data_IF_649245831165
#
_entry.id   IF_649245831165
#
_cell.length_a   1.000
_cell.length_b   1.000
_cell.length_c   1.000
_cell.angle_alpha   90.00
_cell.angle_beta   90.00
_cell.angle_gamma   90.00
#
_symmetry.space_group_name_H-M   'P 1'
#
loop_
_entity.id
_entity.type
_entity.pdbx_description
1 polymer ?
#
# COMPACT_ATOMS: atom_id res chain seq x y z
N UNK A 1 -20.39 14.52 10.65
CA UNK A 1 -19.61 13.05 11.36
C UNK A 1 -18.46 13.45 12.12
N UNK A 2 -18.35 13.06 13.20
CA UNK A 2 -17.17 13.80 13.69
C UNK A 2 -15.88 12.46 13.89
N UNK A 3 -16.13 11.23 13.61
CA UNK A 3 -15.33 9.99 13.57
C UNK A 3 -14.25 10.32 12.36
N UNK A 4 -13.12 10.43 12.72
CA UNK A 4 -11.99 10.63 11.98
C UNK A 4 -11.88 9.45 11.30
N UNK A 5 -11.97 9.12 10.30
CA UNK A 5 -11.96 8.03 9.53
C UNK A 5 -10.29 7.62 9.07
N UNK A 6 -9.61 7.13 9.78
CA UNK A 6 -8.29 7.05 9.69
C UNK A 6 -7.70 5.97 8.44
N UNK A 7 -7.22 6.36 6.88
CA UNK A 7 -7.65 4.69 6.09
C UNK A 7 -5.76 3.95 6.90
N UNK A 8 -6.36 2.89 7.51
CA UNK A 8 -5.20 1.99 7.58
C UNK A 8 -4.79 0.89 6.50
N UNK A 9 -3.90 0.40 6.69
CA UNK A 9 -2.88 -0.64 5.37
C UNK A 9 -2.47 -1.94 5.78
N UNK A 10 -2.15 -2.76 5.24
CA UNK A 10 -1.02 -3.88 5.59
C UNK A 10 -0.58 -4.08 4.12
N UNK A 11 -0.10 -2.71 3.57
CA UNK A 11 1.20 -3.21 2.96
C UNK A 11 2.33 -3.36 3.07
N UNK A 12 3.09 -3.50 4.16
CA UNK A 12 3.91 -3.79 4.57
C UNK A 12 3.98 -5.58 4.90
N UNK A 13 2.46 -5.83 5.52
CA UNK A 13 2.58 -7.46 5.82
C UNK A 13 2.56 -8.32 4.37
N UNK A 14 1.65 -7.70 4.11
CA UNK A 14 1.73 -8.73 2.61
C UNK A 14 2.67 -8.08 1.63
N UNK A 15 3.25 -7.15 1.30
CA UNK A 15 4.57 -7.43 1.19
C UNK A 15 5.81 -7.97 1.06
N UNK A 16 6.14 -8.18 2.57
CA UNK A 16 6.54 -9.06 3.21
C UNK A 16 6.37 -10.83 2.79
N UNK A 17 5.04 -10.80 3.15
CA UNK A 17 4.23 -12.47 2.42
C UNK A 17 4.72 -12.97 1.43
N UNK A 18 5.00 -12.06 0.20
CA UNK A 18 4.98 -11.61 -1.25
C UNK A 18 6.85 -12.13 -1.26
N UNK A 19 7.61 -11.74 -0.46
CA UNK A 19 8.92 -11.83 -0.06
C UNK A 19 9.55 -10.72 -0.98
N UNK A 20 9.00 -9.45 -1.25
CA UNK A 20 9.39 -8.34 -1.89
C UNK A 20 10.00 -6.97 -0.63
N UNK A 21 10.86 -6.44 -0.93
CA UNK A 21 11.60 -5.24 -0.53
C UNK A 21 10.36 -4.51 -1.06
N UNK A 22 11.01 -3.25 -0.15
CA UNK A 22 10.19 -1.80 -0.32
C UNK A 22 10.66 -1.60 -2.32
N UNK A 23 12.23 -1.22 -2.35
CA UNK A 23 12.24 -1.16 -3.58
C UNK A 23 11.66 -2.52 -4.77
N UNK A 24 11.65 -3.68 -4.49
CA UNK A 24 11.35 -4.10 -5.47
C UNK A 24 9.64 -3.94 -5.72
N UNK A 25 8.93 -3.54 -4.64
CA UNK A 25 7.93 -3.57 -4.89
C UNK A 25 7.63 -1.75 -5.55
N UNK A 26 8.19 -1.02 -5.28
CA UNK A 26 8.46 0.47 -5.78
C UNK A 26 8.43 0.18 -7.06
N UNK A 27 9.24 -0.59 -7.78
CA UNK A 27 9.98 -1.10 -8.95
C UNK A 27 8.40 -1.38 -9.87
N UNK A 28 8.20 -2.31 -9.00
CA UNK A 28 6.81 -2.99 -10.01
C UNK A 28 5.45 -2.27 -10.43
N UNK A 29 5.60 -1.28 -9.02
CA UNK A 29 4.23 -0.21 -9.42
C UNK A 29 4.71 0.84 -9.95
N UNK A 30 5.74 1.32 -10.65
CA UNK A 30 6.36 2.16 -11.18
C UNK A 30 6.26 3.76 -10.08
N UNK A 31 7.25 3.44 -8.69
CA UNK A 31 6.94 4.64 -7.81
C UNK A 31 8.08 4.45 -7.20
N UNK A 32 8.83 5.49 -6.23
CA UNK A 32 10.02 5.72 -5.75
C UNK A 32 9.71 4.66 -4.48
N UNK A 33 10.60 4.17 -3.84
CA UNK A 33 11.21 3.53 -2.77
C UNK A 33 10.41 4.08 -1.44
N UNK A 34 10.44 5.86 -1.54
CA UNK A 34 10.30 6.66 -0.39
C UNK A 34 8.51 6.46 -0.13
N UNK A 35 7.68 6.62 -1.42
CA UNK A 35 6.47 6.20 -1.74
C UNK A 35 5.92 5.07 -1.05
N UNK A 36 6.61 3.98 -0.86
CA UNK A 36 5.94 2.94 -0.44
C UNK A 36 6.50 3.06 1.12
N UNK A 37 7.54 3.60 1.48
CA UNK A 37 8.15 3.60 2.94
C UNK A 37 6.77 4.60 3.68
N UNK A 38 6.43 5.39 2.68
CA UNK A 38 5.56 6.76 3.55
C UNK A 38 3.89 5.91 3.39
N UNK A 39 3.68 4.97 2.59
CA UNK A 39 2.45 4.35 2.85
C UNK A 39 1.92 3.79 3.66
N UNK A 40 3.60 2.57 3.90
CA UNK A 40 3.46 1.41 5.14
C UNK A 40 3.31 2.16 6.28
N UNK A 41 4.00 3.40 6.60
CA UNK A 41 4.26 4.21 7.96
C UNK A 41 2.52 5.32 7.80
N UNK A 42 2.15 5.43 7.31
CA UNK A 42 0.43 5.66 7.25
C UNK A 42 0.84 7.16 6.92
N UNK A 43 2.15 7.90 6.40
CA UNK A 43 2.39 9.30 6.53
C UNK A 43 1.94 9.90 4.72
N UNK A 44 1.30 8.91 4.14
CA UNK A 44 0.64 8.98 2.71
C UNK A 44 -0.32 7.97 1.97
N UNK A 45 -1.40 8.53 2.04
CA UNK A 45 -1.92 7.40 1.71
C UNK A 45 -2.41 7.65 -0.20
N UNK A 46 -2.39 6.54 -1.10
CA UNK A 46 -1.97 6.13 -2.07
C UNK A 46 -3.49 6.69 -2.53
N UNK A 47 -2.97 7.45 -4.18
CA UNK A 47 -4.20 7.95 -5.03
C UNK A 47 -5.18 6.31 -5.19
N UNK A 48 -6.45 6.58 -5.84
CA UNK A 48 -6.90 5.49 -5.87
C UNK A 48 -6.60 4.40 -7.24
N UNK A 49 -5.61 5.28 -8.17
CA UNK A 49 -5.13 4.26 -9.35
C UNK A 49 -3.89 3.95 -8.96
N UNK A 50 -2.81 4.16 -7.61
CA UNK A 50 -2.08 3.77 -7.13
C UNK A 50 -2.36 2.16 -5.96
N UNK A 51 -3.34 2.29 -5.42
CA UNK A 51 -3.84 1.56 -4.46
C UNK A 51 -4.71 0.53 -5.53
N UNK A 52 -4.97 0.25 -6.57
CA UNK A 52 -5.33 -0.44 -7.43
C UNK A 52 -4.54 -0.96 -8.15
N UNK A 53 -2.90 -0.27 -8.58
CA UNK A 53 -1.76 -1.03 -8.99
C UNK A 53 -1.22 -2.10 -8.21
N UNK A 54 -1.63 -1.63 -6.27
CA UNK A 54 -1.01 -2.13 -5.32
C UNK A 54 -1.69 -3.54 -5.01
N UNK A 55 -2.76 -3.57 -5.58
CA UNK A 55 -3.85 -4.68 -5.28
C UNK A 55 -3.72 -5.84 -6.43
N UNK A 56 -3.21 -4.78 -7.76
CA UNK A 56 -2.64 -5.82 -9.29
C UNK A 56 -1.42 -6.87 -8.49
N UNK A 57 -0.46 -5.70 -8.04
CA UNK A 57 1.08 -6.54 -7.75
C UNK A 57 0.91 -6.94 -6.85
N UNK A 58 0.25 -7.06 -6.01
CA UNK A 58 -0.09 -8.14 -4.22
C UNK A 58 -0.71 -9.15 -4.79
N UNK A 59 -1.50 -8.89 -6.62
CA UNK A 59 -2.44 -10.27 -6.21
C UNK A 59 -3.64 -10.00 -4.49
N UNK A 60 -4.19 -8.98 -4.61
CA UNK A 60 -4.59 -8.80 -3.05
C UNK A 60 -6.22 -7.76 -3.45
N UNK A 61 -7.34 -8.06 -2.67
CA UNK A 61 -8.58 -7.17 -3.23
C UNK A 61 -8.26 -5.51 -2.21
N UNK A 62 -8.46 -5.16 -2.74
CA UNK A 62 -8.76 -3.65 -2.37
C UNK A 62 -8.78 -3.62 -0.35
N UNK A 63 -9.93 -4.48 -0.37
CA UNK A 63 -10.00 -4.25 1.41
C UNK A 63 -9.31 -5.21 1.90
N UNK A 64 -8.41 -6.09 1.51
CA UNK A 64 -7.24 -6.86 2.01
C UNK A 64 -6.18 -5.69 2.41
N UNK A 65 -6.10 -5.05 1.97
CA UNK A 65 -4.33 -4.16 1.87
C UNK A 65 -5.13 -2.31 2.61
N UNK A 66 -6.31 -2.07 2.40
CA UNK A 66 -6.71 -0.76 2.93
C UNK A 66 -7.79 -0.85 3.74
N UNK A 67 -8.29 -0.34 5.23
CA UNK A 67 -9.13 -0.45 5.88
C UNK A 67 -9.52 0.23 6.96
N UNK A 68 -10.55 0.79 7.16
CA UNK A 68 -10.61 1.60 8.68
C UNK A 68 -10.54 1.04 9.73
#
# INVERSE_FOLDING_TARGET
>A
MNGELILKNCLKEIRKEKKLSQSALAELVGVSRNTISSIETGQFNPTAKLALILCIALDKKFEELFYF
#
